data_IF_613724555200
#
_entry.id   IF_613724555200
#
_cell.length_a   1.000
_cell.length_b   1.000
_cell.length_c   1.000
_cell.angle_alpha   90.00
_cell.angle_beta   90.00
_cell.angle_gamma   90.00
#
_symmetry.space_group_name_H-M   'P 1'
#
loop_
_entity.id
_entity.type
_entity.pdbx_description
1 polymer ?
#
# COMPACT_ATOMS: atom_id res chain seq x y z
N UNK A 1 13.15 -32.76 -14.22
CA UNK A 1 11.84 -32.20 -13.27
C UNK A 1 12.16 -31.26 -12.70
N UNK A 2 12.13 -30.08 -12.97
CA UNK A 2 11.97 -28.63 -13.04
C UNK A 2 11.16 -27.35 -13.36
N UNK A 3 10.28 -27.97 -13.82
CA UNK A 3 9.45 -27.07 -14.48
C UNK A 3 7.88 -26.95 -14.10
N UNK A 4 7.66 -26.95 -12.65
CA UNK A 4 6.19 -26.92 -12.25
C UNK A 4 5.94 -26.21 -11.04
N UNK A 5 6.87 -25.40 -10.36
CA UNK A 5 6.75 -24.08 -9.37
C UNK A 5 6.72 -22.81 -9.64
N UNK A 6 6.70 -22.43 -10.73
CA UNK A 6 6.64 -21.39 -11.40
C UNK A 6 5.21 -20.68 -11.97
N UNK A 7 4.37 -21.47 -11.54
CA UNK A 7 3.12 -20.79 -13.10
C UNK A 7 1.69 -20.60 -11.55
N UNK A 8 1.83 -20.67 -10.02
CA UNK A 8 0.94 -20.41 -9.23
C UNK A 8 1.30 -18.76 -8.62
N UNK A 9 1.97 -18.43 -8.69
CA UNK A 9 2.40 -17.23 -7.98
C UNK A 9 1.56 -15.55 -8.92
N UNK A 10 1.15 -15.84 -10.55
CA UNK A 10 0.72 -15.12 -10.69
C UNK A 10 -0.93 -14.67 -10.64
N UNK A 11 -1.38 -15.31 -9.63
CA UNK A 11 -2.46 -14.88 -9.52
C UNK A 11 -3.01 -14.71 -7.87
N UNK A 12 -2.00 -14.11 -7.37
CA UNK A 12 -2.14 -13.65 -5.83
C UNK A 12 -1.82 -12.25 -5.91
N UNK A 13 -2.73 -11.34 -5.44
CA UNK A 13 -2.46 -10.36 -5.31
C UNK A 13 -1.35 -10.29 -4.25
N UNK A 14 -1.25 -10.89 -3.39
CA UNK A 14 -0.17 -10.64 -2.07
C UNK A 14 1.32 -11.32 -2.46
N UNK A 15 1.38 -12.08 -3.94
CA UNK A 15 2.73 -12.17 -4.39
C UNK A 15 3.29 -11.50 -4.92
N UNK A 16 2.42 -10.92 -6.04
CA UNK A 16 2.68 -9.41 -6.61
C UNK A 16 3.29 -8.51 -5.58
N UNK A 17 2.46 -7.87 -4.40
CA UNK A 17 3.06 -7.29 -3.67
C UNK A 17 4.36 -7.66 -3.22
N UNK A 18 4.89 -8.95 -2.50
CA UNK A 18 5.81 -9.36 -1.91
C UNK A 18 6.80 -8.66 -2.93
N UNK A 19 6.78 -9.65 -4.09
CA UNK A 19 7.74 -9.09 -5.18
C UNK A 19 8.26 -7.89 -5.11
N UNK A 20 6.90 -6.86 -5.71
CA UNK A 20 7.63 -5.52 -5.90
C UNK A 20 8.97 -5.25 -4.20
N UNK A 21 7.91 -5.76 -3.08
CA UNK A 21 8.48 -5.08 -1.86
C UNK A 21 10.26 -5.78 -2.13
N UNK A 22 10.58 -6.78 -2.46
CA UNK A 22 11.61 -7.74 -2.75
C UNK A 22 12.76 -6.83 -3.97
N UNK A 23 12.22 -6.69 -5.03
CA UNK A 23 12.86 -5.97 -5.95
C UNK A 23 12.97 -4.65 -5.45
N UNK A 24 12.04 -3.48 -4.53
CA UNK A 24 12.60 -2.16 -4.13
C UNK A 24 13.16 -2.28 -2.96
N UNK A 25 13.91 -3.78 -2.57
CA UNK A 25 14.93 -4.25 -1.82
C UNK A 25 14.76 -3.45 -0.41
N UNK A 26 13.51 -3.93 0.45
CA UNK A 26 12.84 -3.07 1.31
C UNK A 26 13.79 -4.12 2.58
N UNK A 27 14.03 -3.90 3.91
CA UNK A 27 14.83 -4.97 4.25
C UNK A 27 13.74 -5.77 5.47
N UNK A 28 14.61 -6.92 5.77
CA UNK A 28 13.72 -8.25 5.97
C UNK A 28 12.71 -7.55 7.18
N UNK A 29 12.59 -6.45 8.09
CA UNK A 29 12.03 -6.13 9.06
C UNK A 29 10.93 -5.38 8.86
N UNK A 30 10.37 -5.69 7.14
CA UNK A 30 9.25 -4.53 6.34
C UNK A 30 8.89 -5.60 5.78
N UNK A 31 9.28 -6.98 5.26
CA UNK A 31 8.92 -7.38 4.12
C UNK A 31 7.70 -8.02 4.80
N UNK A 32 7.49 -8.39 6.16
CA UNK A 32 6.15 -8.83 6.84
C UNK A 32 4.96 -8.11 6.62
N UNK A 33 5.33 -6.52 6.32
CA UNK A 33 3.69 -5.45 6.31
C UNK A 33 3.91 -5.87 4.56
N UNK A 34 4.45 -6.66 3.61
CA UNK A 34 3.95 -6.36 1.93
C UNK A 34 3.02 -7.38 1.83
N UNK A 35 2.24 -7.62 2.60
CA UNK A 35 0.86 -8.08 2.03
C UNK A 35 -0.51 -7.16 2.50
N UNK A 36 -1.15 -7.54 1.90
CA UNK A 36 -2.73 -6.70 2.41
C UNK A 36 -3.25 -6.90 3.57
N UNK A 37 -3.34 -7.82 3.85
CA UNK A 37 -3.48 -8.46 5.95
C UNK A 37 -2.93 -7.89 6.96
N UNK A 38 -1.36 -7.25 6.29
CA UNK A 38 -0.43 -6.86 7.65
C UNK A 38 0.31 -5.80 7.44
N UNK A 39 -0.22 -5.15 6.27
CA UNK A 39 -0.40 -3.72 5.86
C UNK A 39 -1.22 -2.70 6.41
N UNK A 40 -1.25 -2.82 7.72
CA UNK A 40 -2.85 -1.56 8.37
C UNK A 40 -2.45 -0.48 8.73
N UNK A 41 -3.68 0.22 9.38
CA UNK A 41 -3.09 1.54 10.51
C UNK A 41 -2.51 1.00 11.26
N UNK A 42 -2.93 0.05 12.31
CA UNK A 42 -2.26 -0.23 13.50
C UNK A 42 -0.44 -0.48 13.16
N UNK A 43 -0.24 -1.17 11.88
CA UNK A 43 1.31 -1.43 11.77
C UNK A 43 1.90 -0.15 10.87
N UNK A 44 1.38 0.70 10.80
CA UNK A 44 1.53 2.05 10.65
C UNK A 44 2.04 3.05 12.04
N UNK A 45 1.30 2.90 12.16
CA UNK A 45 0.90 3.57 14.31
C UNK A 45 2.18 3.06 14.71
N UNK A 46 2.30 1.47 14.63
CA UNK A 46 3.64 0.80 15.83
C UNK A 46 4.71 1.53 14.89
N UNK A 47 5.27 1.55 13.34
CA UNK A 47 6.33 2.15 12.79
C UNK A 47 6.57 3.55 13.05
N UNK A 48 5.34 4.30 12.74
CA UNK A 48 5.85 5.65 13.38
C UNK A 48 6.17 5.78 14.87
N UNK A 49 5.56 5.12 16.13
CA UNK A 49 6.27 5.16 17.08
C UNK A 49 7.32 4.55 17.42
N UNK A 50 8.04 3.82 16.23
CA UNK A 50 9.35 3.21 16.71
C UNK A 50 9.15 1.80 17.08
N UNK A 51 8.00 1.50 17.45
CA UNK A 51 7.49 -0.20 17.79
C UNK A 51 7.38 -1.36 17.17
N UNK A 52 7.63 -0.94 15.81
CA UNK A 52 7.71 -1.47 14.91
C UNK A 52 9.89 -1.60 14.03
N UNK A 53 9.72 -2.62 14.15
CA UNK A 53 11.10 -2.81 13.70
C UNK A 53 11.69 -2.30 12.24
N UNK A 54 10.12 -2.47 11.35
CA UNK A 54 10.36 -1.85 9.71
C UNK A 54 10.59 0.04 10.27
N UNK A 55 10.89 0.92 9.69
CA UNK A 55 10.94 1.69 9.99
C UNK A 55 10.00 2.90 9.11
N UNK A 56 9.39 3.85 9.40
CA UNK A 56 7.95 4.48 9.16
C UNK A 56 8.18 5.23 7.61
N UNK A 57 9.40 5.55 6.98
CA UNK A 57 9.40 6.04 5.97
C UNK A 57 9.84 4.89 4.74
N UNK A 58 10.03 3.50 5.61
CA UNK A 58 9.82 2.43 4.29
C UNK A 58 7.85 2.67 4.09
N UNK A 59 7.18 3.14 4.62
CA UNK A 59 5.76 2.94 4.39
C UNK A 59 5.57 3.49 3.13
N UNK A 60 6.11 4.03 2.36
CA UNK A 60 5.88 4.92 1.11
C UNK A 60 6.40 4.13 -0.18
N UNK A 61 7.30 3.01 -0.05
CA UNK A 61 7.37 1.80 -0.75
C UNK A 61 6.73 0.78 -0.81
N UNK A 62 6.25 0.39 0.51
CA UNK A 62 5.30 -0.38 0.43
C UNK A 62 3.79 -0.12 0.08
N UNK A 63 3.60 1.28 0.49
CA UNK A 63 2.36 1.52 -0.03
C UNK A 63 2.17 2.03 -1.83
N UNK A 64 3.40 2.13 -2.02
CA UNK A 64 4.18 1.95 -3.83
C UNK A 64 3.08 0.45 -4.27
N UNK A 65 4.52 -0.32 -3.18
CA UNK A 65 3.56 -1.65 -3.85
C UNK A 65 2.63 -2.13 -4.13
N UNK A 66 1.80 -1.92 -2.90
CA UNK A 66 0.45 -2.38 -2.58
C UNK A 66 -0.14 -1.90 -3.58
N UNK A 67 -0.28 -0.54 -4.51
CA UNK A 67 -1.17 0.67 -5.47
C UNK A 67 -0.28 -0.44 -6.49
N UNK A 68 0.46 -0.82 -6.70
CA UNK A 68 1.92 -1.38 -7.66
C UNK A 68 2.13 -0.15 -8.88
N UNK A 69 2.40 0.95 -8.84
CA UNK A 69 2.36 2.07 -8.95
C UNK A 69 1.37 2.62 -10.02
N UNK A 70 0.26 2.87 -9.51
CA UNK A 70 -0.92 3.24 -10.14
C UNK A 70 -2.12 4.56 -9.42
N UNK A 71 -2.29 4.79 -10.56
CA UNK A 71 -3.60 5.84 -9.58
C UNK A 71 -5.12 5.10 -9.05
N UNK A 72 -5.48 5.42 -8.17
CA UNK A 72 -6.89 4.68 -7.68
C UNK A 72 -7.67 5.79 -7.22
N UNK A 73 -7.43 7.13 -7.09
CA UNK A 73 -7.99 8.28 -7.13
C UNK A 73 -9.91 8.18 -7.18
N UNK A 74 -9.64 7.73 -8.34
CA UNK A 74 -11.47 7.24 -8.43
C UNK A 74 -11.93 6.42 -7.84
N UNK A 75 -11.55 5.28 -7.44
CA UNK A 75 -11.83 4.23 -6.78
C UNK A 75 -12.21 4.87 -5.00
N UNK A 76 -10.60 5.18 -4.72
CA UNK A 76 -10.73 5.89 -3.16
C UNK A 76 -12.21 7.21 -2.90
N UNK A 77 -11.84 7.79 -4.00
CA UNK A 77 -13.25 8.74 -3.87
C UNK A 77 -14.08 7.85 -3.56
N UNK A 78 -14.73 7.39 -4.57
CA UNK A 78 -16.23 6.53 -4.72
C UNK A 78 -16.07 5.73 -3.21
N UNK A 79 -14.78 5.32 -2.97
CA UNK A 79 -15.25 4.24 -0.95
C UNK A 79 -14.79 5.36 0.29
N UNK A 80 -15.01 6.61 -0.06
CA UNK A 80 -15.23 7.92 1.32
C UNK A 80 -13.57 7.96 1.80
N UNK A 81 -12.81 7.73 0.75
CA UNK A 81 -11.09 8.31 2.13
C UNK A 81 -11.20 9.80 1.53
N UNK A 82 -12.16 10.51 1.03
CA UNK A 82 -12.22 11.90 1.17
C UNK A 82 -13.12 12.47 2.20
N UNK A 83 -14.09 11.48 3.21
CA UNK A 83 -14.66 11.69 4.29
C UNK A 83 -13.72 11.96 5.39
N UNK A 84 -12.75 12.51 4.98
CA UNK A 84 -11.97 12.06 6.39
C UNK A 84 -12.00 14.14 7.07
N UNK A 85 -11.16 14.83 8.15
CA UNK A 85 -11.16 15.47 8.51
C UNK A 85 -10.17 16.46 7.02
N UNK A 86 -9.17 15.81 6.68
CA UNK A 86 -8.34 15.93 5.59
C UNK A 86 -8.40 15.93 4.40
N UNK A 87 -10.14 15.50 4.10
CA UNK A 87 -10.95 15.63 3.02
C UNK A 87 -10.17 15.68 1.39
N UNK A 88 -10.52 16.13 0.43
CA UNK A 88 -9.54 15.67 -0.99
C UNK A 88 -8.16 15.28 -0.83
N UNK A 89 -7.45 16.01 0.57
CA UNK A 89 -5.79 15.95 0.16
C UNK A 89 -5.56 14.75 0.51
N UNK A 90 -6.42 13.19 1.25
CA UNK A 90 -6.03 11.73 1.35
C UNK A 90 -5.95 11.15 -0.09
N UNK A 91 -6.48 11.89 -1.28
CA UNK A 91 -6.06 11.37 -2.36
C UNK A 91 -4.90 10.96 -2.97
N UNK A 92 -3.67 12.06 -2.22
CA UNK A 92 -2.68 11.63 -2.36
C UNK A 92 -2.02 10.59 -2.13
N UNK A 93 -2.64 9.76 -1.02
CA UNK A 93 -1.99 8.75 -0.96
C UNK A 93 -2.87 7.81 -1.87
N UNK A 94 -3.59 7.93 -2.50
CA UNK A 94 -4.54 7.07 -3.48
C UNK A 94 -3.51 6.23 -4.86
N UNK A 95 -2.94 8.16 -5.57
CA UNK A 95 -2.31 8.01 -6.75
C UNK A 95 -0.54 7.94 -6.33
N UNK A 96 -0.16 6.78 -6.77
CA UNK A 96 0.83 6.31 -6.37
C UNK A 96 1.81 6.22 -7.69
N UNK A 97 1.61 7.00 -8.66
CA UNK A 97 2.43 6.92 -9.69
C UNK A 97 3.66 7.83 -9.28
N UNK A 98 5.22 7.22 -9.63
CA UNK A 98 6.25 7.39 -9.43
C UNK A 98 6.34 9.42 -10.16
N UNK A 99 7.09 10.37 -9.59
CA UNK A 99 7.71 11.32 -9.94
C UNK A 99 6.85 12.36 -9.42
N UNK A 100 5.18 12.25 -8.24
CA UNK A 100 4.61 13.01 -7.58
C UNK A 100 4.90 13.06 -6.47
N UNK A 101 5.80 13.64 -5.84
CA UNK A 101 6.50 14.06 -4.56
C UNK A 101 5.78 14.99 -3.92
N UNK A 102 4.94 14.58 -3.04
CA UNK A 102 4.01 15.66 -1.70
C UNK A 102 5.02 15.52 -0.42
N UNK A 103 5.05 16.49 0.01
CA UNK A 103 5.48 16.82 1.55
C UNK A 103 4.34 16.36 2.14
N UNK A 104 4.26 15.78 3.02
CA UNK A 104 3.33 15.01 3.80
C UNK A 104 3.84 16.01 5.26
N UNK A 105 2.52 16.33 5.87
CA UNK A 105 2.63 16.74 6.59
C UNK A 105 1.74 16.69 8.29
N UNK A 106 1.35 17.22 9.71
CA UNK A 106 0.37 16.43 10.02
C UNK A 106 -0.95 16.98 9.71
N UNK A 107 -1.28 17.31 8.71
CA UNK A 107 -2.65 17.71 8.35
C UNK A 107 -3.25 16.11 7.33
N UNK A 108 -2.29 15.64 7.33
CA UNK A 108 -2.83 14.03 6.16
C UNK A 108 -2.88 13.23 7.48
N UNK A 109 -2.40 13.30 8.93
CA UNK A 109 -3.03 12.09 9.75
C UNK A 109 -4.18 11.51 9.79
N UNK A 110 -5.43 12.32 9.33
CA UNK A 110 -6.65 12.09 9.46
C UNK A 110 -7.22 10.62 8.12
N UNK A 111 -6.09 10.97 7.32
CA UNK A 111 -6.31 10.18 5.77
C UNK A 111 -6.24 8.65 6.56
N UNK A 112 -5.63 8.38 7.60
CA UNK A 112 -5.18 6.86 7.82
C UNK A 112 -6.67 6.21 8.48
N UNK A 113 -7.74 7.21 9.04
CA UNK A 113 -8.85 6.65 9.45
C UNK A 113 -9.65 6.03 8.49
N UNK A 114 -9.11 6.38 6.87
CA UNK A 114 -9.38 5.41 5.82
C UNK A 114 -8.62 4.78 5.29
N UNK A 115 -7.65 4.04 6.11
CA UNK A 115 -6.80 3.32 5.39
C UNK A 115 -6.70 1.86 4.76
N UNK A 116 -7.84 1.24 5.35
CA UNK A 116 -8.57 0.08 5.22
C UNK A 116 -9.42 0.53 3.99
N UNK A 117 -9.51 1.21 3.42
CA UNK A 117 -10.79 1.54 2.40
C UNK A 117 -9.96 2.33 0.95
N UNK A 118 -8.41 2.89 1.62
CA UNK A 118 -7.55 3.34 0.36
C UNK A 118 -7.10 1.58 -0.01
N UNK A 119 -6.38 0.14 0.68
CA UNK A 119 -5.98 -0.78 0.72
C UNK A 119 -6.68 -1.75 -0.18
N UNK A 120 -8.39 -1.75 0.27
CA UNK A 120 -9.22 -2.32 -0.77
C UNK A 120 -9.45 -1.80 -2.22
N UNK A 121 -9.13 -0.36 -2.41
CA UNK A 121 -9.30 0.12 -3.94
C UNK A 121 -7.65 -0.87 -4.33
N UNK A 122 -6.89 -0.65 -3.78
CA UNK A 122 -5.54 -1.80 -4.29
C UNK A 122 -5.15 -2.81 -4.84
N UNK A 123 -6.13 -3.76 -3.70
CA UNK A 123 -6.59 -5.11 -3.70
C UNK A 123 -7.27 -5.12 -5.16
N UNK A 124 -8.41 -4.72 -4.68
CA UNK A 124 -9.51 -4.79 -6.36
C UNK A 124 -9.17 -4.69 -7.49
N UNK A 125 -8.57 -3.48 -7.59
CA UNK A 125 -7.83 -3.48 -8.95
C UNK A 125 -6.56 -4.79 -9.40
N UNK A 126 -5.97 -4.89 -8.77
CA UNK A 126 -5.47 -5.81 -8.25
C UNK A 126 -5.52 -7.54 -9.32
N UNK A 127 -7.08 -7.68 -8.17
CA UNK A 127 -7.51 -8.90 -8.56
C UNK A 127 -8.03 -9.12 -9.66
N UNK A 128 -8.73 -7.31 -10.38
CA UNK A 128 -9.73 -7.87 -11.19
C UNK A 128 -8.84 -7.37 -13.00
N UNK A 129 -7.43 -7.68 -12.28
CA UNK A 129 -6.49 -7.33 -14.17
C UNK A 129 -5.90 -9.12 -13.79
N UNK A 130 -6.18 -9.86 -12.71
CA UNK A 130 -5.43 -11.15 -12.67
C UNK A 130 -6.60 -11.98 -13.13
N UNK A 131 -7.96 -11.96 -13.29
CA UNK A 131 -9.00 -12.79 -13.59
C UNK A 131 -8.97 -12.46 -15.51
#
# INVERSE_FOLDING_TARGET
>A
MFLSYRFSSFQDPNALFVECCEQRGLPDACMRHCSYNTFTKDSLVRMYFKQDACPVHASAEIQFCAAQGRDHRACCQRNGVTTTLAGVKCLTFCDQRPGNVTMLDMSYVPCYDRFENMKACFWHDTVNRLK
#
